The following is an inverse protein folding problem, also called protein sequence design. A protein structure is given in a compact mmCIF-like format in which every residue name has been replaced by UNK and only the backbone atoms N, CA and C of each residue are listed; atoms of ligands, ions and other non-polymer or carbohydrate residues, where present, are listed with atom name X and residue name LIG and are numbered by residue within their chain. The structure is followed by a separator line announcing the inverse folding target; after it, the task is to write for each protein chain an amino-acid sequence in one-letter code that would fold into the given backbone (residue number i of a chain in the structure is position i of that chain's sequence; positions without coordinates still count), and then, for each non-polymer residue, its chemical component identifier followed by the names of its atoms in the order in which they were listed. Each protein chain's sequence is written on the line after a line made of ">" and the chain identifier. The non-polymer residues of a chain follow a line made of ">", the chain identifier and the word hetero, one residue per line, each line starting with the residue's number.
data_IF_113090763054
#
_entry.id   IF_113090763054
#
_cell.length_a   1.000
_cell.length_b   1.000
_cell.length_c   1.000
_cell.angle_alpha   90.00
_cell.angle_beta   90.00
_cell.angle_gamma   90.00
#
_symmetry.space_group_name_H-M   'P 1'
#
loop_
_entity.id
_entity.type
_entity.pdbx_description
1 polymer ?
#
# COMPACT_ATOMS: atom_id res chain seq x y z
N UNK A 1 4.00 -5.68 -17.39
CA UNK A 1 3.95 -5.08 -16.47
C UNK A 1 3.35 -3.77 -16.49
N UNK A 2 2.46 -3.38 -15.80
CA UNK A 2 2.29 -1.71 -15.60
C UNK A 2 3.45 -0.27 -15.45
N UNK A 3 3.24 0.36 -16.37
CA UNK A 3 4.34 1.06 -16.77
C UNK A 3 4.62 2.39 -15.80
N UNK A 4 5.32 2.18 -14.49
CA UNK A 4 5.31 3.11 -13.60
C UNK A 4 6.59 4.31 -13.63
N UNK A 5 6.11 5.04 -12.95
CA UNK A 5 7.77 6.19 -13.11
C UNK A 5 8.02 6.16 -11.78
N UNK A 6 9.68 6.76 -11.64
CA UNK A 6 10.33 6.67 -10.66
C UNK A 6 9.38 7.13 -9.36
N UNK A 7 8.69 7.96 -9.55
CA UNK A 7 7.94 8.73 -8.15
C UNK A 7 6.89 8.09 -8.02
N UNK A 8 6.46 7.01 -8.58
CA UNK A 8 5.09 6.16 -8.70
C UNK A 8 6.29 4.94 -7.80
N UNK A 9 6.62 4.63 -8.43
CA UNK A 9 7.76 3.39 -7.90
C UNK A 9 8.14 3.87 -6.07
N UNK A 10 8.23 5.23 -6.03
CA UNK A 10 9.05 5.62 -4.66
C UNK A 10 7.87 5.46 -3.76
N UNK A 11 6.72 6.01 -4.24
CA UNK A 11 5.31 5.96 -3.05
C UNK A 11 5.19 4.65 -3.30
N UNK A 12 5.11 3.93 -4.13
CA UNK A 12 4.36 2.17 -3.94
C UNK A 12 5.75 1.29 -3.02
N UNK A 13 7.05 1.66 -3.03
CA UNK A 13 8.20 1.45 -2.29
C UNK A 13 7.66 2.10 -0.50
N UNK A 14 7.12 2.99 -0.43
CA UNK A 14 7.13 4.00 0.54
C UNK A 14 5.73 2.96 1.58
N UNK A 15 4.95 2.76 0.95
CA UNK A 15 3.56 2.12 1.33
C UNK A 15 4.13 0.87 1.24
N UNK A 16 4.83 0.31 0.94
CA UNK A 16 5.39 -1.37 1.01
C UNK A 16 5.97 -1.25 2.27
N UNK A 17 7.15 -0.32 2.73
CA UNK A 17 7.95 -0.23 3.52
C UNK A 17 6.93 0.19 5.11
N UNK A 18 5.86 0.72 5.00
CA UNK A 18 5.25 1.34 5.68
C UNK A 18 4.19 0.18 6.37
N UNK A 19 3.66 -0.55 5.35
CA UNK A 19 2.88 -1.95 5.93
C UNK A 19 3.97 -3.04 6.11
N UNK A 20 5.42 -2.98 5.88
CA UNK A 20 6.10 -4.25 6.53
C UNK A 20 6.57 -3.44 7.96
N UNK A 21 6.35 -2.25 8.09
CA UNK A 21 6.66 -1.58 9.82
C UNK A 21 5.39 -1.96 10.33
N UNK A 22 4.51 -1.71 10.35
CA UNK A 22 2.77 -2.00 10.38
C UNK A 22 2.67 -2.96 10.83
N UNK A 23 3.28 -4.34 10.23
CA UNK A 23 3.46 -5.46 10.91
C UNK A 23 4.15 -5.96 11.54
N UNK A 24 5.74 -5.43 11.57
CA UNK A 24 6.46 -5.69 12.73
C UNK A 24 6.00 -5.67 14.11
N UNK A 25 5.00 -3.80 14.49
CA UNK A 25 5.14 -3.92 15.73
C UNK A 25 4.36 -3.26 16.45
N UNK A 26 3.36 -4.52 16.03
CA UNK A 26 1.54 -4.03 15.76
C UNK A 26 0.97 -5.30 17.02
N UNK A 27 0.31 -5.05 18.04
CA UNK A 27 -0.68 -5.82 18.81
C UNK A 27 -1.26 -7.02 18.09
N UNK A 28 -1.05 -7.93 17.99
CA UNK A 28 -2.46 -8.90 17.17
C UNK A 28 -3.55 -8.45 17.19
N UNK A 29 -4.13 -7.89 18.63
CA UNK A 29 -5.56 -8.12 18.79
C UNK A 29 -6.39 -6.81 18.16
N UNK A 30 -5.27 -5.79 17.80
CA UNK A 30 -5.83 -4.39 17.34
C UNK A 30 -6.03 -4.72 15.64
N UNK A 31 -5.63 -5.72 14.87
CA UNK A 31 -6.37 -5.96 13.72
C UNK A 31 -7.39 -6.57 13.07
N UNK A 32 -8.24 -6.87 11.98
CA UNK A 32 -9.38 -7.50 12.23
C UNK A 32 -9.26 -8.88 11.22
N UNK A 33 -7.84 -8.97 11.22
CA UNK A 33 -7.65 -10.29 10.45
C UNK A 33 -6.44 -11.29 11.72
N UNK A 34 -6.70 -12.67 11.21
CA UNK A 34 -6.00 -13.51 12.19
C UNK A 34 -4.28 -13.65 11.94
N UNK A 35 -3.49 -13.74 13.29
CA UNK A 35 -1.99 -13.75 13.20
C UNK A 35 -1.34 -14.40 11.84
N UNK A 36 -2.11 -15.37 11.31
CA UNK A 36 -1.40 -16.45 10.00
C UNK A 36 -1.21 -15.55 8.76
N UNK A 37 -2.56 -14.43 8.60
CA UNK A 37 -2.50 -13.34 7.37
C UNK A 37 -1.37 -12.23 7.54
N UNK A 38 -1.22 -12.19 9.18
CA UNK A 38 0.32 -11.01 9.00
C UNK A 38 1.42 -11.26 8.52
N UNK A 39 1.57 -12.84 9.17
CA UNK A 39 2.82 -13.33 8.32
C UNK A 39 3.21 -13.42 6.88
N UNK A 40 2.17 -13.82 6.13
CA UNK A 40 2.08 -13.82 4.69
C UNK A 40 1.98 -12.14 4.31
N UNK A 41 1.52 -11.35 4.60
CA UNK A 41 1.69 -10.14 4.46
C UNK A 41 2.99 -9.21 4.84
N UNK A 42 3.41 -9.80 5.48
CA UNK A 42 5.03 -9.21 5.78
C UNK A 42 5.81 -9.90 5.03
N UNK A 43 6.15 -11.15 4.52
CA UNK A 43 6.37 -11.69 3.52
C UNK A 43 5.99 -11.42 2.21
N UNK A 44 4.96 -11.05 1.67
CA UNK A 44 4.41 -10.56 0.23
C UNK A 44 5.21 -9.21 0.10
N UNK A 45 4.80 -8.53 1.17
CA UNK A 45 5.96 -7.00 1.26
C UNK A 45 6.84 -6.65 0.79
N UNK A 46 8.07 -7.81 1.59
CA UNK A 46 9.27 -8.31 1.07
C UNK A 46 9.89 -8.86 0.09
N UNK A 47 8.81 -9.35 -0.45
CA UNK A 47 9.18 -10.11 -2.17
C UNK A 47 8.63 -9.13 -2.78
N UNK A 48 7.74 -8.50 -2.59
CA UNK A 48 7.47 -7.18 -3.78
C UNK A 48 8.77 -6.14 -3.58
N UNK A 49 9.37 -5.82 -2.71
CA UNK A 49 10.05 -4.62 -2.46
C UNK A 49 11.42 -5.39 -2.88
N UNK A 50 11.89 -6.59 -2.81
CA UNK A 50 12.63 -7.70 -3.51
C UNK A 50 12.77 -7.16 -4.66
N UNK A 51 11.44 -7.70 -5.40
CA UNK A 51 11.55 -7.65 -6.74
C UNK A 51 11.32 -5.92 -7.33
N UNK A 52 11.03 -4.78 -6.78
CA UNK A 52 11.63 -3.83 -7.49
C UNK A 52 12.94 -3.81 -7.86
N UNK A 53 14.01 -4.36 -6.87
CA UNK A 53 15.12 -4.11 -6.90
C UNK A 53 15.97 -5.19 -7.65
N UNK A 54 15.12 -6.47 -8.24
CA UNK A 54 16.01 -7.56 -8.77
C UNK A 54 15.10 -7.80 -9.86
N UNK A 55 15.53 -7.67 -11.12
CA UNK A 55 14.59 -7.68 -12.52
C UNK A 55 14.56 -9.42 -12.55
N UNK A 56 15.74 -10.31 -12.37
CA UNK A 56 15.40 -11.80 -12.44
C UNK A 56 14.47 -12.02 -11.38
N UNK A 57 14.29 -11.75 -10.04
CA UNK A 57 13.47 -12.44 -9.42
C UNK A 57 12.05 -12.06 -9.79
N UNK A 58 11.88 -10.50 -10.50
CA UNK A 58 10.89 -10.11 -10.45
C UNK A 58 10.31 -11.27 -12.05
N UNK A 59 11.06 -11.84 -12.79
CA UNK A 59 10.44 -12.53 -13.95
C UNK A 59 10.18 -14.04 -13.35
N UNK A 60 11.12 -14.20 -12.15
CA UNK A 60 10.74 -15.71 -11.84
C UNK A 60 9.51 -15.69 -10.97
N UNK A 61 9.25 -14.95 -10.21
CA UNK A 61 7.98 -14.97 -9.18
C UNK A 61 7.02 -14.14 -10.13
N UNK A 62 6.68 -13.68 -11.04
CA UNK A 62 5.37 -12.63 -11.55
C UNK A 62 5.01 -11.39 -11.86
N UNK A 63 5.24 -10.97 -12.70
CA UNK A 63 5.05 -9.86 -12.85
C UNK A 63 3.09 -9.20 -12.40
N UNK A 64 2.07 -10.30 -12.29
CA UNK A 64 0.53 -10.04 -12.11
C UNK A 64 0.71 -9.74 -10.20
N UNK A 65 1.71 -11.36 -9.90
CA UNK A 65 1.74 -11.16 -8.54
C UNK A 65 1.97 -10.61 -7.53
N UNK A 66 3.19 -9.88 -8.16
CA UNK A 66 3.23 -8.42 -8.01
C UNK A 66 2.56 -7.22 -7.69
N UNK A 67 1.89 -6.97 -8.75
CA UNK A 67 0.83 -6.16 -9.06
C UNK A 67 -0.25 -6.16 -8.48
N UNK A 68 -0.64 -7.63 -7.92
CA UNK A 68 -2.05 -8.01 -6.70
C UNK A 68 -1.07 -7.87 -5.39
N UNK A 69 -0.16 -7.95 -4.77
CA UNK A 69 0.40 -7.17 -4.01
C UNK A 69 0.45 -5.83 -3.82
N UNK A 70 0.84 -5.20 -5.32
CA UNK A 70 0.62 -3.54 -4.75
C UNK A 70 -0.43 -3.19 -4.91
N UNK A 71 -1.37 -3.75 -5.52
CA UNK A 71 -3.22 -2.79 -5.31
C UNK A 71 -3.76 -3.26 -3.98
N UNK A 72 -3.54 -4.47 -3.49
CA UNK A 72 -4.00 -4.49 -2.29
C UNK A 72 -3.02 -3.65 -1.03
N UNK A 73 -1.99 -3.56 -1.18
CA UNK A 73 -1.36 -2.94 -0.17
C UNK A 73 -1.94 -1.06 -0.71
N UNK A 74 -1.89 -0.63 -1.33
CA UNK A 74 -2.44 0.82 -1.97
C UNK A 74 -3.91 1.01 -1.39
N UNK A 75 -4.35 -0.06 -1.06
CA UNK A 75 -6.17 -0.22 -0.87
C UNK A 75 -6.45 0.24 0.25
N UNK A 76 -5.54 -1.04 0.95
CA UNK A 76 -5.23 -0.90 2.43
C UNK A 76 -4.82 0.53 2.89
N UNK A 77 -3.48 1.00 2.22
CA UNK A 77 -3.08 2.43 2.73
C UNK A 77 -4.58 3.40 2.22
N UNK A 78 -5.07 3.23 1.21
CA UNK A 78 -6.42 4.24 1.49
C UNK A 78 -7.29 4.12 2.39
N UNK A 79 -7.83 2.67 2.96
CA UNK A 79 -8.61 2.76 3.73
C UNK A 79 -8.00 3.28 5.35
N UNK A 80 -6.67 3.29 5.46
CA UNK A 80 -6.12 4.07 7.04
C UNK A 80 -5.95 5.17 6.58
N UNK A 81 -5.77 6.25 5.38
CA UNK A 81 -6.36 7.38 4.99
C UNK A 81 -7.50 8.14 5.38
N UNK A 82 -8.52 7.50 4.89
CA UNK A 82 -9.77 7.86 5.40
C UNK A 82 -9.81 7.29 7.20
N UNK A 83 -9.62 6.98 7.82
CA UNK A 83 -9.90 6.72 9.19
C UNK A 83 -8.78 8.13 9.75
N UNK A 84 -7.77 7.91 9.10
CA UNK A 84 -6.62 9.21 9.80
C UNK A 84 -7.85 10.45 9.80
N UNK A 85 -8.30 10.57 8.23
CA UNK A 85 -8.88 11.98 8.07
C UNK A 85 -10.29 11.80 8.63
N UNK A 86 -11.20 11.21 9.18
CA UNK A 86 -11.77 11.11 10.03
C UNK A 86 -11.46 11.80 11.54
N UNK A 87 -10.31 11.17 12.22
CA UNK A 87 -9.81 11.72 13.45
C UNK A 87 -9.53 13.16 13.07
N UNK A 88 -8.79 13.64 12.23
CA UNK A 88 -8.57 14.83 12.14
C UNK A 88 -9.38 16.18 11.99
N UNK A 89 -10.88 15.59 11.26
CA UNK A 89 -11.84 16.28 10.89
C UNK A 89 -12.55 16.21 12.53
N UNK A 90 -12.66 15.65 13.22
CA UNK A 90 -13.17 15.68 14.53
C UNK A 90 -12.43 16.55 15.47
N UNK A 91 -11.29 16.55 15.12
CA UNK A 91 -10.52 17.91 15.97
C UNK A 91 -9.90 19.11 15.35
N UNK A 92 -11.21 19.23 14.23
CA UNK A 92 -11.70 21.03 13.12
C UNK A 92 -9.88 20.88 12.96
N UNK A 93 -8.68 20.45 12.32
CA UNK A 93 -8.07 20.92 11.28
C UNK A 93 -8.19 21.15 10.58
N UNK A 94 -8.07 21.96 9.57
CA UNK A 94 -8.81 21.98 8.33
C UNK A 94 -7.75 21.75 7.28
N UNK A 95 -6.71 22.08 7.61
CA UNK A 95 -5.48 22.09 6.88
C UNK A 95 -5.16 20.50 6.65
N UNK A 96 -4.82 20.15 7.65
CA UNK A 96 -4.76 17.87 7.76
C UNK A 96 -5.63 17.48 7.21
N UNK A 97 -6.74 17.89 6.87
CA UNK A 97 -7.57 16.69 6.50
C UNK A 97 -7.29 17.63 4.63
N UNK A 98 -6.69 18.29 3.99
CA UNK A 98 -6.94 18.44 2.92
C UNK A 98 -5.81 17.43 2.08
N UNK A 99 -4.47 18.14 3.27
CA UNK A 99 -3.21 17.08 2.57
C UNK A 99 -3.41 15.34 2.56
N UNK A 100 -4.25 15.00 3.27
CA UNK A 100 -4.87 13.53 2.96
C UNK A 100 -5.53 13.22 1.69
N UNK A 101 -6.07 14.10 1.34
CA UNK A 101 -7.46 13.98 0.32
C UNK A 101 -6.53 13.98 -1.09
N UNK A 102 -5.01 15.14 -1.19
CA UNK A 102 -4.57 14.51 -2.16
C UNK A 102 -3.66 13.44 -1.80
N UNK A 103 -3.36 12.77 -0.84
CA UNK A 103 -2.71 11.64 -1.04
C UNK A 103 -3.61 10.38 -1.50
N UNK A 104 -4.75 10.15 -1.22
CA UNK A 104 -5.44 9.58 -1.81
C UNK A 104 -5.81 9.32 -2.58
N UNK A 105 -6.27 10.45 -3.30
CA UNK A 105 -6.81 10.97 -5.04
C UNK A 105 -4.67 10.37 -5.76
N UNK A 106 -3.68 10.45 -5.02
CA UNK A 106 -2.27 10.07 -5.52
C UNK A 106 -2.28 8.39 -5.85
N UNK A 107 -2.66 7.98 -4.42
CA UNK A 107 -2.57 6.28 -4.22
C UNK A 107 -3.78 5.81 -5.14
N UNK A 108 -4.60 6.80 -5.22
CA UNK A 108 -6.05 6.11 -6.15
C UNK A 108 -5.56 6.21 -7.95
N UNK A 109 -4.69 6.87 -8.18
CA UNK A 109 -4.12 6.94 -9.57
C UNK A 109 -3.66 5.75 -9.72
N UNK A 110 -2.90 5.95 -8.66
CA UNK A 110 -1.50 4.21 -8.82
C UNK A 110 -2.14 2.52 -8.89
N UNK A 111 -3.32 2.56 -8.23
CA UNK A 111 -4.46 1.91 -8.40
C UNK A 111 -4.92 1.25 -9.61
N UNK A 112 -5.80 2.93 -9.91
CA UNK A 112 -6.15 2.55 -11.22
C UNK A 112 -5.58 2.25 -12.66
N UNK A 113 -3.84 2.48 -12.45
CA UNK A 113 -2.95 2.10 -13.58
C UNK A 113 -3.33 0.60 -12.97
N UNK A 114 -3.03 0.04 -11.88
CA UNK A 114 -2.81 -1.60 -12.17
C UNK A 114 -4.42 -2.43 -12.46
N UNK A 115 -5.71 -2.05 -11.99
CA UNK A 115 -6.74 -2.46 -12.30
C UNK A 115 -7.63 -1.48 -12.87
N UNK A 116 -7.71 -0.84 -14.02
CA UNK A 116 -8.32 0.01 -14.58
C UNK A 116 -9.65 0.06 -14.67
N UNK A 117 -10.45 -1.42 -14.18
CA UNK A 117 -11.92 -1.83 -14.25
C UNK A 117 -12.34 -2.10 -12.89
N UNK A 118 -11.29 -1.95 -11.59
CA UNK A 118 -12.04 -2.26 -10.43
C UNK A 118 -13.10 -1.69 -9.48
N UNK A 119 -13.82 -0.10 -10.13
CA UNK A 119 -14.72 0.27 -9.69
C UNK A 119 -16.32 -0.16 -9.57
#
# INVERSE_FOLDING_TARGET
>A
MVNFSKNEIEVIKNVLKRAESISRDVDPKLFIYSEDMYLGRNDSCRAALYALENEEFLEDFGEEEIEEIFWDELQLYVDYLYTEKSEIQSENESLGSKHIDEKIVEIKKLMKKIRPFDE
#
